data_IF_266099144407
#
_entry.id   IF_266099144407
#
_cell.length_a   1.000
_cell.length_b   1.000
_cell.length_c   1.000
_cell.angle_alpha   90.00
_cell.angle_beta   90.00
_cell.angle_gamma   90.00
#
_symmetry.space_group_name_H-M   'P 1'
#
loop_
_entity.id
_entity.type
_entity.pdbx_description
1 polymer ?
#
# COMPACT_ATOMS: atom_id res chain seq x y z
N UNK A 1 -2.78 -31.38 5.69
CA UNK A 1 -2.37 -30.87 4.72
C UNK A 1 -2.37 -29.40 3.96
N UNK A 2 -3.73 -29.25 3.84
CA UNK A 2 -3.80 -27.85 3.44
C UNK A 2 -3.94 -26.73 4.12
N UNK A 3 -3.44 -27.02 5.39
CA UNK A 3 -3.17 -25.93 6.39
C UNK A 3 -1.37 -25.57 6.20
N UNK A 4 -0.63 -26.40 5.91
CA UNK A 4 0.47 -26.81 5.59
C UNK A 4 0.59 -26.07 4.27
N UNK A 5 -0.09 -26.10 3.40
CA UNK A 5 -0.24 -25.82 1.75
C UNK A 5 -0.53 -24.16 1.96
N UNK A 6 -1.44 -23.91 3.08
CA UNK A 6 -2.03 -22.84 2.97
C UNK A 6 -0.71 -21.50 3.77
N UNK A 7 -0.17 -22.20 4.66
CA UNK A 7 0.72 -21.05 5.36
C UNK A 7 2.51 -21.22 4.68
N UNK A 8 2.51 -22.07 4.00
CA UNK A 8 3.53 -21.89 3.01
C UNK A 8 3.22 -20.97 1.63
N UNK A 9 2.06 -21.05 1.32
CA UNK A 9 1.29 -20.10 0.23
C UNK A 9 1.27 -18.85 0.84
N UNK A 10 1.15 -18.50 2.05
CA UNK A 10 0.98 -17.32 2.66
C UNK A 10 2.24 -16.79 2.83
N UNK A 11 3.51 -17.37 2.96
CA UNK A 11 4.55 -16.74 3.80
C UNK A 11 5.21 -16.32 2.21
N UNK A 12 4.93 -17.45 1.00
CA UNK A 12 5.11 -16.96 0.16
C UNK A 12 4.79 -15.58 -0.60
N UNK A 13 3.67 -15.47 -0.52
CA UNK A 13 2.75 -14.31 -0.93
C UNK A 13 2.99 -13.26 -0.05
N UNK A 14 3.24 -13.26 1.33
CA UNK A 14 3.81 -11.77 2.44
C UNK A 14 5.48 -11.46 1.22
N UNK A 15 6.36 -12.39 0.95
CA UNK A 15 7.32 -12.28 0.37
C UNK A 15 7.61 -11.50 -0.86
N UNK A 16 6.88 -12.14 -1.91
CA UNK A 16 6.36 -11.10 -3.02
C UNK A 16 5.82 -9.87 -3.23
N UNK A 17 4.92 -9.49 -1.88
CA UNK A 17 4.12 -8.48 -1.74
C UNK A 17 5.24 -7.32 -1.13
N UNK A 18 5.71 -7.93 -0.31
CA UNK A 18 7.11 -7.90 0.35
C UNK A 18 8.38 -6.63 -1.11
N UNK A 19 8.32 -7.52 -2.00
CA UNK A 19 9.41 -7.23 -3.03
C UNK A 19 8.67 -6.36 -4.22
N UNK A 20 7.36 -6.63 -4.07
CA UNK A 20 6.41 -5.34 -5.31
C UNK A 20 6.75 -4.20 -4.25
N UNK A 21 6.46 -4.30 -3.09
CA UNK A 21 6.08 -2.84 -2.32
C UNK A 21 7.41 -2.16 -2.66
N UNK A 22 8.69 -2.69 -2.24
CA UNK A 22 10.33 -2.33 -2.74
C UNK A 22 10.25 -1.63 -3.93
N UNK A 23 9.75 -2.54 -5.13
CA UNK A 23 9.70 -1.59 -6.61
C UNK A 23 9.36 -0.59 -7.07
N UNK A 24 7.74 -0.11 -6.20
CA UNK A 24 7.23 0.36 -5.90
C UNK A 24 7.85 1.90 -5.69
N UNK A 25 8.58 1.22 -4.26
CA UNK A 25 9.39 2.51 -3.69
C UNK A 25 10.33 2.80 -4.94
N UNK A 26 10.98 2.26 -5.58
CA UNK A 26 11.90 2.30 -6.71
C UNK A 26 11.59 3.27 -7.88
N UNK A 27 10.30 2.99 -7.89
CA UNK A 27 9.21 4.16 -9.17
C UNK A 27 8.77 5.29 -8.67
N UNK A 28 8.59 5.15 -7.57
CA UNK A 28 8.04 6.37 -6.61
C UNK A 28 9.06 7.33 -6.56
N UNK A 29 10.55 7.17 -6.35
CA UNK A 29 11.68 7.72 -6.31
C UNK A 29 12.12 8.31 -7.49
N UNK A 30 11.86 7.64 -8.69
CA UNK A 30 11.97 8.05 -10.09
C UNK A 30 10.75 8.92 -10.68
N UNK A 31 9.52 9.21 -10.00
CA UNK A 31 8.85 9.80 -10.11
C UNK A 31 8.68 11.08 -9.35
N UNK A 32 9.11 10.98 -8.34
CA UNK A 32 9.72 12.00 -7.38
C UNK A 32 10.96 13.19 -8.12
N UNK A 33 11.89 12.22 -8.95
CA UNK A 33 13.33 13.07 -9.47
C UNK A 33 12.88 13.40 -10.73
N UNK A 34 11.47 13.24 -11.28
CA UNK A 34 11.17 13.08 -13.33
C UNK A 34 10.56 14.89 -13.10
N UNK A 35 9.85 14.61 -11.86
CA UNK A 35 8.88 15.74 -11.77
C UNK A 35 9.50 16.93 -11.23
N UNK A 36 10.65 17.12 -11.32
CA UNK A 36 11.19 18.34 -10.84
C UNK A 36 10.85 19.47 -10.89
N UNK A 37 10.10 19.64 -12.26
CA UNK A 37 9.42 21.24 -12.35
C UNK A 37 8.00 21.54 -11.96
N UNK A 38 7.31 19.91 -11.67
CA UNK A 38 5.82 20.02 -11.51
C UNK A 38 5.93 19.76 -9.66
N UNK A 39 7.29 19.90 -8.97
CA UNK A 39 7.11 20.09 -7.61
C UNK A 39 6.64 21.37 -6.66
N UNK A 40 5.97 22.64 -7.41
CA UNK A 40 5.76 23.49 -6.98
C UNK A 40 4.10 23.39 -6.40
N UNK A 41 4.12 22.41 -7.24
CA UNK A 41 2.08 22.09 -6.48
C UNK A 41 2.34 21.39 -5.27
N UNK A 42 1.62 22.24 -4.07
CA UNK A 42 1.40 21.62 -2.77
C UNK A 42 0.68 20.11 -3.13
N UNK A 43 -0.21 19.90 -3.66
CA UNK A 43 -1.04 18.28 -4.42
C UNK A 43 -0.17 17.37 -4.43
N UNK A 44 0.93 17.91 -5.54
CA UNK A 44 1.95 16.78 -6.21
C UNK A 44 2.59 16.36 -4.69
N UNK A 45 3.39 17.42 -3.71
CA UNK A 45 4.12 16.81 -2.96
C UNK A 45 3.18 15.95 -1.69
N UNK A 46 1.99 16.47 -1.62
CA UNK A 46 0.77 15.70 -0.42
C UNK A 46 0.86 14.26 -1.02
N UNK A 47 0.80 14.22 -2.55
CA UNK A 47 0.31 12.85 -2.74
C UNK A 47 1.74 11.49 -3.14
N UNK A 48 2.65 12.43 -3.24
CA UNK A 48 3.98 11.39 -3.24
C UNK A 48 4.32 10.86 -1.51
N UNK A 49 3.99 11.78 -0.59
CA UNK A 49 4.16 11.93 0.51
C UNK A 49 3.04 10.62 1.13
N UNK A 50 1.95 10.77 0.68
CA UNK A 50 1.01 9.67 0.92
C UNK A 50 1.39 8.42 0.87
N UNK A 51 1.54 8.64 -0.31
CA UNK A 51 1.76 7.20 -1.21
C UNK A 51 3.54 6.63 -0.47
N UNK A 52 4.06 7.41 -0.74
CA UNK A 52 5.26 6.65 0.71
C UNK A 52 4.93 6.10 2.06
N UNK A 53 3.96 6.81 2.34
CA UNK A 53 3.18 6.43 3.92
C UNK A 53 2.11 5.44 3.98
N UNK A 54 1.72 5.40 2.58
CA UNK A 54 1.12 4.00 2.34
C UNK A 54 1.70 2.95 2.22
N UNK A 55 2.58 2.78 1.07
CA UNK A 55 3.80 1.73 1.15
C UNK A 55 4.31 1.36 2.66
N UNK A 56 4.73 2.20 3.50
CA UNK A 56 5.70 1.59 4.44
C UNK A 56 4.71 1.13 5.34
N UNK A 57 3.65 1.94 5.58
CA UNK A 57 2.04 0.71 6.23
C UNK A 57 1.90 0.01 5.95
N UNK A 58 1.96 -0.76 4.38
CA UNK A 58 1.95 -1.71 4.17
C UNK A 58 2.60 -2.50 4.50
N UNK A 59 4.30 -2.46 4.47
CA UNK A 59 5.02 -3.40 5.12
C UNK A 59 4.83 -2.81 6.67
N UNK A 60 4.71 -2.42 7.52
CA UNK A 60 4.51 -2.45 8.80
C UNK A 60 3.58 -3.70 8.90
N UNK A 61 2.45 -3.61 8.32
CA UNK A 61 0.96 -3.94 8.48
C UNK A 61 1.16 -5.54 8.43
N UNK A 62 1.98 -6.06 7.15
CA UNK A 62 2.26 -7.51 7.28
C UNK A 62 3.70 -7.98 8.07
N UNK A 63 4.51 -7.23 8.90
CA UNK A 63 5.26 -7.51 9.69
C UNK A 63 4.49 -7.86 10.68
N UNK A 64 3.78 -6.99 11.50
CA UNK A 64 2.76 -7.36 12.41
C UNK A 64 1.86 -8.45 12.37
N UNK A 65 1.43 -8.43 11.06
CA UNK A 65 0.20 -10.11 10.94
C UNK A 65 1.40 -11.21 11.26
N UNK A 66 2.60 -10.80 10.71
CA UNK A 66 3.38 -12.23 10.39
C UNK A 66 3.95 -12.44 11.96
N UNK A 67 3.74 -11.45 13.20
CA UNK A 67 4.34 -11.41 14.51
C UNK A 67 3.15 -12.00 15.44
N UNK A 68 2.08 -11.67 14.63
CA UNK A 68 0.79 -12.05 15.68
C UNK A 68 -0.05 -13.26 15.31
N UNK A 69 1.50 -14.34 14.62
CA UNK A 69 1.12 -15.48 14.02
C UNK A 69 -0.34 -15.87 13.03
N UNK A 70 -0.73 -14.45 12.18
CA UNK A 70 -1.72 -14.66 11.28
C UNK A 70 -1.50 -15.17 10.07
N UNK A 71 -0.94 -16.06 10.32
CA UNK A 71 -0.26 -16.80 9.14
C UNK A 71 -2.13 -17.72 8.33
N UNK A 72 -2.78 -18.05 9.85
CA UNK A 72 -3.87 -18.56 9.03
C UNK A 72 -5.04 -17.79 9.14
N UNK A 73 -5.02 -16.84 8.88
CA UNK A 73 -5.82 -15.67 8.27
C UNK A 73 -5.24 -14.90 7.08
N UNK A 74 -5.78 -16.20 5.96
CA UNK A 74 -5.02 -15.46 4.22
C UNK A 74 -6.43 -14.31 3.82
N UNK A 75 -7.43 -14.33 4.67
CA UNK A 75 -7.76 -12.63 3.93
C UNK A 75 -7.11 -11.76 4.79
N UNK A 76 -6.13 -11.58 5.40
CA UNK A 76 -5.25 -10.03 5.78
C UNK A 76 -4.34 -9.87 4.49
N UNK A 77 -3.44 -10.98 4.02
CA UNK A 77 -2.44 -11.21 3.46
C UNK A 77 -3.15 -10.57 2.16
N UNK A 78 -3.96 -11.47 1.54
CA UNK A 78 -4.86 -10.69 0.37
C UNK A 78 -5.22 -9.83 0.09
N UNK A 79 -5.97 -8.82 1.50
CA UNK A 79 -6.32 -7.84 1.09
C UNK A 79 -5.29 -6.39 1.39
N UNK A 80 -4.15 -6.46 1.80
CA UNK A 80 -2.56 -5.83 1.87
C UNK A 80 -1.81 -5.97 0.81
N UNK A 81 -2.32 -6.86 -0.03
CA UNK A 81 -1.58 -7.18 -1.58
C UNK A 81 -2.82 -6.44 -2.27
N UNK A 82 -3.48 -6.54 -2.59
CA UNK A 82 -4.99 -5.53 -3.20
C UNK A 82 -4.44 -4.32 -3.08
N UNK A 83 -4.35 -3.62 -1.46
CA UNK A 83 -4.09 -1.98 -1.59
C UNK A 83 -2.43 -2.17 -2.02
N UNK A 84 -1.53 -2.98 -2.12
CA UNK A 84 -0.24 -2.13 -2.46
C UNK A 84 -0.28 -2.61 -4.61
N UNK A 85 -1.50 -3.31 -5.06
CA UNK A 85 -1.40 -3.24 -6.50
C UNK A 85 -2.59 -2.17 -6.76
N UNK A 86 -3.18 -1.89 -6.25
CA UNK A 86 -3.85 -0.42 -6.07
C UNK A 86 -3.05 0.95 -6.31
N UNK A 87 -2.39 0.86 -4.85
CA UNK A 87 -1.36 1.80 -4.98
C UNK A 87 -0.26 1.43 -6.19
N UNK A 88 -0.09 0.65 -6.89
CA UNK A 88 1.20 0.27 -7.94
C UNK A 88 0.30 1.02 -9.13
N UNK A 89 -0.70 0.79 -9.41
CA UNK A 89 -1.76 1.20 -10.61
C UNK A 89 -1.72 3.11 -10.38
N UNK A 90 -2.21 3.32 -9.34
CA UNK A 90 -1.92 4.93 -8.81
C UNK A 90 -0.75 5.38 -9.10
N UNK A 91 0.57 5.12 -9.11
CA UNK A 91 2.05 5.41 -9.11
C UNK A 91 2.15 5.55 -10.42
N UNK A 92 1.53 4.39 -11.18
CA UNK A 92 2.15 4.36 -12.22
C UNK A 92 1.27 5.17 -13.66
N UNK A 93 0.28 5.62 -12.57
CA UNK A 93 -0.80 6.69 -13.40
C UNK A 93 -0.22 8.98 -13.07
N UNK A 94 0.62 8.28 -11.93
CA UNK A 94 1.09 9.73 -11.54
C UNK A 94 1.95 9.76 -12.42
N UNK A 95 2.87 8.67 -12.53
CA UNK A 95 4.11 9.01 -13.49
C UNK A 95 3.69 9.45 -15.28
N UNK A 96 2.83 8.27 -15.34
CA UNK A 96 1.98 9.21 -16.76
C UNK A 96 1.95 10.36 -17.04
N UNK A 97 0.74 10.91 -15.90
CA UNK A 97 0.39 12.48 -15.72
C UNK A 97 1.35 13.23 -15.85
N UNK A 98 2.32 12.93 -15.70
CA UNK A 98 3.42 13.71 -14.94
C UNK A 98 4.35 13.41 -16.14
N UNK A 99 4.46 12.46 -17.00
CA UNK A 99 4.96 12.64 -18.34
C UNK A 99 4.94 13.66 -19.31
N UNK A 100 6.21 14.26 -19.51
CA UNK A 100 6.08 15.68 -21.00
C UNK A 100 5.22 15.07 -22.28
N UNK A 101 5.25 13.71 -22.32
CA UNK A 101 4.55 12.77 -23.37
C UNK A 101 3.10 13.17 -23.41
N UNK A 102 2.43 13.67 -22.57
CA UNK A 102 1.29 13.63 -22.10
C UNK A 102 0.82 15.04 -22.46
N UNK A 103 0.14 15.43 -23.30
CA UNK A 103 -0.38 16.55 -24.13
C UNK A 103 -1.85 17.14 -22.99
N UNK A 104 -1.48 17.49 -22.12
CA UNK A 104 -2.11 17.78 -20.99
C UNK A 104 -1.49 19.38 -20.60
N UNK A 105 -2.60 20.52 -20.65
CA UNK A 105 -2.41 21.55 -19.71
C UNK A 105 -2.55 21.67 -18.46
N UNK A 106 -1.89 22.60 -17.61
CA UNK A 106 -1.44 22.06 -16.11
C UNK A 106 -3.03 22.11 -15.25
N UNK A 107 -4.66 22.69 -15.86
CA UNK A 107 -5.66 22.41 -15.19
C UNK A 107 -6.03 20.90 -15.43
N UNK A 108 -6.06 20.49 -16.56
CA UNK A 108 -6.33 19.14 -16.53
C UNK A 108 -5.19 18.33 -15.83
N UNK A 109 -4.17 18.73 -15.82
CA UNK A 109 -2.63 17.63 -15.13
C UNK A 109 -3.28 17.52 -13.48
N UNK A 110 -3.66 18.84 -12.85
CA UNK A 110 -3.69 19.08 -11.67
C UNK A 110 -5.37 18.15 -11.22
N UNK A 111 -6.36 18.54 -12.16
CA UNK A 111 -7.69 17.72 -11.72
C UNK A 111 -6.83 16.03 -12.06
N UNK A 112 -6.32 15.51 -12.51
CA UNK A 112 -5.98 14.23 -12.69
C UNK A 112 -5.03 13.43 -11.61
N UNK A 113 -4.25 14.24 -11.14
CA UNK A 113 -3.22 14.60 -9.93
C UNK A 113 -4.36 14.39 -8.61
N UNK A 114 -5.41 15.19 -8.56
CA UNK A 114 -6.45 15.09 -7.52
C UNK A 114 -7.08 13.90 -7.71
N UNK A 115 -7.28 13.52 -8.88
CA UNK A 115 -8.59 11.49 -8.88
C UNK A 115 -7.51 10.74 -8.68
N UNK A 116 -5.66 10.67 -8.52
CA UNK A 116 -4.82 10.19 -7.92
C UNK A 116 -4.89 9.98 -6.35
N UNK A 117 -4.89 11.02 -5.78
CA UNK A 117 -4.90 11.43 -3.92
C UNK A 117 -6.55 11.09 -3.75
N UNK A 118 -7.25 11.12 -4.12
CA UNK A 118 -8.68 10.82 -3.87
C UNK A 118 -8.63 8.91 -3.63
N UNK A 119 -7.84 8.68 -4.48
CA UNK A 119 -7.74 6.90 -4.61
C UNK A 119 -6.91 6.50 -3.77
N UNK A 120 -5.48 7.64 -3.48
CA UNK A 120 -4.68 7.06 -2.07
C UNK A 120 -5.00 7.11 -0.88
N UNK A 121 -6.26 8.11 -0.90
CA UNK A 121 -7.17 8.32 0.56
C UNK A 121 -8.01 7.05 0.47
N UNK A 122 -8.43 6.65 -0.30
CA UNK A 122 -9.43 4.95 -0.20
C UNK A 122 -8.31 3.85 -0.15
N UNK A 123 -7.15 3.91 -0.27
CA UNK A 123 -6.14 2.94 0.31
C UNK A 123 -5.72 2.55 0.94
N UNK A 124 -5.78 4.16 1.76
CA UNK A 124 -4.73 4.47 3.29
C UNK A 124 -6.70 3.56 4.13
N UNK A 125 -7.90 4.11 3.70
CA UNK A 125 -8.75 4.13 4.27
C UNK A 125 -8.91 2.53 4.85
N UNK A 126 -8.82 1.28 3.55
CA UNK A 126 -8.74 0.41 3.15
C UNK A 126 -7.77 -0.36 4.04
N UNK A 127 -6.84 0.13 3.91
CA UNK A 127 -5.78 -0.31 4.77
C UNK A 127 -5.84 -0.20 6.44
N UNK A 128 -6.54 1.14 6.90
CA UNK A 128 -7.03 1.23 8.17
C UNK A 128 -7.87 0.33 8.49
N UNK A 129 -8.97 -0.37 7.99
CA UNK A 129 -9.89 -1.59 8.37
C UNK A 129 -9.31 -2.69 8.47
N UNK A 130 -8.25 -3.01 7.52
CA UNK A 130 -7.03 -4.27 7.90
C UNK A 130 -6.77 -4.30 9.17
N UNK A 131 -5.62 -2.80 9.58
CA UNK A 131 -5.48 -3.04 10.68
C UNK A 131 -6.43 -2.85 11.84
N UNK A 132 -7.75 -2.11 11.76
CA UNK A 132 -8.79 -2.44 12.84
C UNK A 132 -8.77 -3.73 12.90
N UNK A 133 -9.51 -5.00 12.28
CA UNK A 133 -9.52 -6.54 12.02
C UNK A 133 -8.25 -6.99 12.73
N UNK A 134 -7.36 -6.33 12.50
CA UNK A 134 -5.57 -7.50 13.10
C UNK A 134 -5.86 -7.07 14.58
N UNK A 135 -5.84 -5.86 14.75
CA UNK A 135 -6.33 -4.83 16.76
C UNK A 135 -7.28 -5.50 17.27
N UNK A 136 -8.49 -5.92 16.61
CA UNK A 136 -9.79 -6.39 17.14
C UNK A 136 -9.31 -8.31 17.38
N UNK A 137 -8.66 -8.70 16.20
CA UNK A 137 -8.43 -10.68 16.35
C UNK A 137 -7.37 -10.16 17.50
N UNK A 138 -6.02 -9.51 17.67
CA UNK A 138 -5.34 -9.44 18.64
C UNK A 138 -6.05 -9.55 20.46
N UNK A 139 -7.21 -8.42 20.70
CA UNK A 139 -7.64 -8.31 21.56
C UNK A 139 -8.63 -9.38 21.81
N UNK A 140 -9.13 -10.08 21.44
CA UNK A 140 -9.86 -11.64 21.48
C UNK A 140 -9.22 -12.59 21.95
N UNK A 141 -7.90 -12.51 20.72
CA UNK A 141 -7.31 -13.68 21.26
C UNK A 141 -6.63 -13.65 22.67
N UNK A 142 -6.09 -12.61 22.70
CA UNK A 142 -5.75 -11.72 24.54
C UNK A 142 -6.61 -12.45 25.78
N UNK A 143 -7.89 -11.63 25.82
CA UNK A 143 -8.91 -12.44 26.04
C UNK A 143 -8.92 -13.64 26.75
N UNK A 144 -8.89 -14.52 25.15
CA UNK A 144 -9.44 -15.77 25.44
C UNK A 144 -7.91 -16.60 26.15
N UNK A 145 -7.31 -16.04 26.00
CA UNK A 145 -5.86 -16.42 26.37
C UNK A 145 -5.03 -17.54 26.01
N UNK A 146 -4.68 -16.67 24.47
CA UNK A 146 -4.45 -17.59 23.27
C UNK A 146 -3.08 -17.25 22.91
N UNK A 147 -2.94 -15.82 23.35
CA UNK A 147 -1.65 -15.62 23.17
C UNK A 147 -0.86 -14.95 24.13
N UNK A 148 0.19 -14.78 24.67
CA UNK A 148 1.04 -14.41 25.83
C UNK A 148 1.62 -12.97 25.26
N UNK A 149 1.00 -12.32 24.98
CA UNK A 149 1.76 -10.83 24.76
C UNK A 149 1.70 -9.78 25.74
#
# INVERSE_FOLDING_TARGET
AQGIINAANTASTVKQTVEQVNRLQTALDYVQKVSATVRRARMFTDLIDRQNRLNSNCLRTLEEAEKMDMKGLPGITSAVQDVVANNAAIISLTGDILSSDLKMNDSERMEQLDGCLQEVRRQEASLGTIRQIMSHTRTIRRNLGLVTE
#
